data_IF_151684870195
#
_entry.id   IF_151684870195
#
_cell.length_a   1.000
_cell.length_b   1.000
_cell.length_c   1.000
_cell.angle_alpha   90.00
_cell.angle_beta   90.00
_cell.angle_gamma   90.00
#
_symmetry.space_group_name_H-M   'P 1'
#
loop_
_entity.id
_entity.type
_entity.pdbx_description
1 polymer ?
#
# COMPACT_ATOMS: atom_id res chain seq x y z
N UNK A 1 -8.47 30.00 17.29
CA UNK A 1 -6.50 30.17 17.04
C UNK A 1 -6.12 29.38 16.15
N UNK A 2 -5.63 29.38 15.14
CA UNK A 2 -5.59 28.06 14.70
C UNK A 2 -3.73 28.33 14.93
N UNK A 3 -2.95 27.06 14.92
CA UNK A 3 -1.79 26.77 15.80
C UNK A 3 -0.99 27.43 14.65
N UNK A 4 0.09 27.75 14.38
CA UNK A 4 1.47 28.22 13.52
C UNK A 4 2.16 27.19 13.32
N UNK A 5 2.49 26.45 12.36
CA UNK A 5 3.17 25.54 11.72
C UNK A 5 4.60 26.39 11.34
N UNK A 6 5.58 25.75 11.55
CA UNK A 6 7.22 26.64 11.08
C UNK A 6 7.44 25.57 9.85
N UNK A 7 7.34 25.99 8.84
CA UNK A 7 8.14 25.71 7.52
C UNK A 7 9.37 26.00 7.80
N UNK A 8 10.36 25.52 6.99
CA UNK A 8 12.23 25.52 7.08
C UNK A 8 12.07 26.34 5.36
N UNK A 9 13.14 26.95 5.03
CA UNK A 9 13.17 27.70 4.30
C UNK A 9 13.04 27.06 2.81
N UNK A 10 12.66 25.95 2.76
CA UNK A 10 12.58 25.36 1.74
C UNK A 10 10.99 24.70 1.58
N UNK A 11 10.59 24.96 2.37
CA UNK A 11 8.44 24.84 2.48
C UNK A 11 8.02 23.67 2.90
N UNK A 12 8.97 22.67 3.62
CA UNK A 12 8.94 21.64 4.57
C UNK A 12 8.81 21.97 5.98
N UNK A 13 8.73 20.23 6.80
CA UNK A 13 8.53 20.56 8.04
C UNK A 13 9.32 19.56 9.09
N UNK A 14 10.89 19.78 9.18
CA UNK A 14 11.43 18.53 8.41
C UNK A 14 12.16 17.68 9.67
N UNK A 15 11.94 16.20 9.63
CA UNK A 15 11.92 15.17 10.72
C UNK A 15 11.59 13.93 10.19
N UNK A 16 10.09 13.66 10.73
CA UNK A 16 9.72 12.53 9.76
C UNK A 16 9.33 12.98 8.02
N UNK A 17 8.96 14.23 7.78
CA UNK A 17 9.18 15.53 7.81
C UNK A 17 8.50 15.93 9.71
N UNK A 18 8.98 16.84 10.37
CA UNK A 18 8.44 17.47 11.72
C UNK A 18 9.93 17.42 12.67
N UNK A 19 10.07 19.23 12.75
CA UNK A 19 11.50 19.52 13.62
C UNK A 19 11.75 19.18 15.26
N UNK A 20 11.11 18.54 15.85
CA UNK A 20 10.69 18.33 17.20
C UNK A 20 11.05 16.69 17.73
N UNK A 21 11.15 16.26 16.67
CA UNK A 21 11.00 14.53 16.28
C UNK A 21 9.18 13.90 16.74
N UNK A 22 8.30 14.53 16.40
CA UNK A 22 7.23 13.91 16.57
C UNK A 22 6.71 13.46 15.09
N UNK A 23 5.24 12.39 15.26
CA UNK A 23 4.89 11.65 13.86
C UNK A 23 3.90 12.97 13.10
N UNK A 24 3.83 12.59 11.72
CA UNK A 24 3.09 13.28 11.03
C UNK A 24 1.74 12.93 11.36
N UNK A 25 0.74 13.53 10.98
CA UNK A 25 -0.63 13.33 11.43
C UNK A 25 -1.37 12.66 10.32
N UNK A 26 -0.93 12.66 9.46
CA UNK A 26 -1.55 11.93 8.09
C UNK A 26 -0.38 10.38 7.88
N UNK A 27 -1.32 9.53 8.04
CA UNK A 27 -0.35 7.88 7.16
C UNK A 27 -0.97 7.83 5.98
N UNK A 28 0.25 8.16 4.79
CA UNK A 28 -0.07 7.52 3.65
C UNK A 28 -0.02 6.62 3.44
N UNK A 29 -0.86 5.39 2.76
CA UNK A 29 -0.72 4.38 2.05
C UNK A 29 -1.03 4.47 0.75
N UNK A 30 0.45 3.28 0.51
CA UNK A 30 -0.25 3.15 -1.24
C UNK A 30 -0.28 1.51 -1.30
N UNK A 31 -1.43 1.50 -2.45
CA UNK A 31 -1.84 0.25 -2.00
C UNK A 31 -1.72 -0.09 -4.20
N UNK A 32 -0.88 -0.94 -4.30
CA UNK A 32 -0.82 -1.63 -5.91
C UNK A 32 -1.97 -2.84 -5.82
N UNK A 33 -2.42 -2.60 -6.91
CA UNK A 33 -3.59 -3.74 -7.13
C UNK A 33 -3.25 -4.46 -8.43
N UNK A 34 -3.21 -5.77 -8.12
CA UNK A 34 -2.87 -6.79 -9.84
C UNK A 34 -1.58 -6.47 -9.91
N UNK A 35 -0.96 -7.06 -11.07
CA UNK A 35 0.31 -7.16 -11.76
C UNK A 35 0.80 -5.50 -11.86
N UNK A 36 0.09 -4.67 -12.58
CA UNK A 36 0.51 -3.40 -12.74
C UNK A 36 0.48 -2.30 -11.76
N UNK A 37 -0.51 -2.71 -10.49
CA UNK A 37 -0.21 -1.60 -9.79
C UNK A 37 0.65 -2.45 -8.36
N UNK A 38 1.16 -3.65 -8.56
CA UNK A 38 2.27 -4.27 -7.93
C UNK A 38 3.57 -3.62 -8.46
N UNK A 39 3.51 -3.70 -9.72
CA UNK A 39 4.89 -3.49 -10.45
C UNK A 39 5.04 -2.01 -10.41
N UNK A 40 3.89 -1.11 -9.78
CA UNK A 40 4.31 0.47 -9.68
C UNK A 40 4.85 0.49 -8.06
N UNK A 41 4.20 -0.07 -6.93
CA UNK A 41 4.40 -0.19 -6.05
C UNK A 41 6.09 -0.81 -5.69
N UNK A 42 6.80 -1.82 -6.33
CA UNK A 42 8.26 -2.09 -6.56
C UNK A 42 8.93 -1.04 -7.53
N UNK A 43 7.97 -0.30 -7.70
CA UNK A 43 8.90 0.54 -8.73
C UNK A 43 9.05 2.09 -7.28
N UNK A 44 8.53 2.19 -6.48
CA UNK A 44 8.13 3.20 -5.35
C UNK A 44 9.10 3.24 -4.59
N UNK A 45 9.40 1.77 -4.34
CA UNK A 45 9.80 1.18 -3.25
C UNK A 45 12.01 1.35 -3.63
N UNK A 46 11.61 0.78 -5.07
CA UNK A 46 13.65 1.37 -5.46
C UNK A 46 13.38 2.68 -5.61
N UNK A 47 13.05 3.19 -5.29
CA UNK A 47 13.17 4.85 -5.17
C UNK A 47 13.01 5.44 -3.83
N UNK A 48 12.49 4.71 -2.74
CA UNK A 48 13.23 4.84 -1.51
C UNK A 48 12.23 6.35 -0.72
N UNK A 49 11.04 5.92 -0.78
CA UNK A 49 9.98 7.28 -0.61
C UNK A 49 9.94 6.71 0.60
N UNK A 50 10.18 7.49 1.62
CA UNK A 50 10.09 7.39 3.18
C UNK A 50 8.60 8.28 3.60
N UNK A 51 8.09 7.96 4.55
CA UNK A 51 6.76 8.40 5.45
C UNK A 51 5.42 7.56 4.57
N UNK A 52 5.69 6.57 3.62
CA UNK A 52 4.45 5.85 3.01
C UNK A 52 4.48 4.60 3.51
N UNK A 53 3.38 3.68 3.39
CA UNK A 53 3.33 2.18 3.63
C UNK A 53 2.49 1.62 2.26
N UNK A 54 3.49 1.03 2.20
CA UNK A 54 3.45 0.60 0.63
C UNK A 54 2.65 -1.35 0.34
N UNK A 55 1.91 -1.29 0.27
CA UNK A 55 0.49 -2.75 -0.10
C UNK A 55 1.10 -3.15 -1.27
N UNK A 56 0.94 -4.02 -1.75
CA UNK A 56 0.81 -5.27 -2.94
C UNK A 56 -0.53 -6.20 -2.47
N UNK A 57 -1.61 -6.31 -3.34
CA UNK A 57 -2.95 -6.67 -3.59
C UNK A 57 -3.19 -7.24 -4.71
N UNK A 58 -3.22 -8.62 -4.66
CA UNK A 58 -2.97 -9.27 -5.99
C UNK A 58 -3.80 -10.89 -5.35
N UNK A 59 -4.69 -11.52 -6.63
CA UNK A 59 -5.17 -12.89 -6.51
C UNK A 59 -4.07 -13.57 -6.31
N UNK A 60 -2.87 -13.29 -7.92
CA UNK A 60 -1.59 -14.16 -7.74
C UNK A 60 -0.62 -14.27 -6.69
N UNK A 61 -0.72 -15.10 -6.39
CA UNK A 61 0.06 -15.27 -5.28
C UNK A 61 1.99 -15.62 -5.56
N UNK A 62 2.00 -16.01 -6.33
CA UNK A 62 3.49 -16.04 -7.23
C UNK A 62 4.05 -14.60 -7.40
N UNK A 63 2.92 -13.55 -8.12
CA UNK A 63 3.15 -12.20 -8.16
C UNK A 63 3.64 -11.35 -6.60
N UNK A 64 2.04 -11.41 -5.77
CA UNK A 64 3.05 -11.00 -4.60
C UNK A 64 4.57 -11.48 -3.88
N UNK A 65 5.14 -12.77 -4.43
CA UNK A 65 6.21 -12.84 -3.22
C UNK A 65 7.23 -12.07 -4.38
N UNK A 66 7.41 -11.23 -5.57
CA UNK A 66 8.17 -10.24 -5.66
C UNK A 66 7.95 -8.96 -5.20
N UNK A 67 6.64 -8.12 -4.66
CA UNK A 67 6.74 -7.04 -3.72
C UNK A 67 7.34 -7.36 -2.87
N UNK A 68 6.91 -8.64 -2.06
CA UNK A 68 7.23 -8.89 -0.67
C UNK A 68 8.95 -8.95 -0.08
N UNK A 69 9.30 -9.44 -0.85
CA UNK A 69 10.77 -9.54 -1.45
C UNK A 69 11.85 -7.52 -1.56
N UNK A 70 11.09 -7.06 -2.36
CA UNK A 70 11.21 -5.47 -2.01
C UNK A 70 10.69 -4.80 -1.36
N UNK A 71 10.18 -5.41 0.02
CA UNK A 71 9.91 -5.22 1.12
C UNK A 71 8.11 -4.03 1.63
N UNK A 72 7.53 -4.72 0.52
CA UNK A 72 5.95 -4.25 0.64
C UNK A 72 5.12 -4.86 1.17
N UNK A 73 4.39 -4.87 2.10
CA UNK A 73 3.22 -5.43 2.85
C UNK A 73 2.66 -5.81 1.46
N UNK A 74 1.79 -7.19 1.96
CA UNK A 74 1.30 -8.27 0.77
C UNK A 74 -0.04 -8.75 1.01
N UNK A 75 -0.62 -8.57 0.76
CA UNK A 75 -2.77 -9.70 1.02
C UNK A 75 -2.66 -9.94 -0.73
N UNK A 76 -2.99 -11.51 -0.35
CA UNK A 76 -3.57 -12.32 -1.42
C UNK A 76 -5.19 -12.34 -1.08
N UNK A 77 -5.95 -12.05 -2.29
CA UNK A 77 -7.21 -11.80 -2.19
C UNK A 77 -7.80 -12.65 -2.69
N UNK A 78 -8.86 -13.23 -3.18
CA UNK A 78 -9.76 -14.58 -3.17
C UNK A 78 -8.97 -15.55 -3.28
N UNK A 79 -8.46 -15.88 -2.28
CA UNK A 79 -7.90 -16.82 -1.79
C UNK A 79 -8.87 -18.36 -2.36
N UNK A 80 -10.34 -18.47 -1.86
CA UNK A 80 -11.10 -19.47 -2.12
C UNK A 80 -11.47 -19.37 -3.46
N UNK A 81 -11.22 -18.62 -4.38
CA UNK A 81 -12.18 -17.88 -5.60
C UNK A 81 -11.14 -18.26 -6.59
N UNK A 82 -9.82 -18.08 -6.32
CA UNK A 82 -8.64 -18.41 -7.25
C UNK A 82 -7.73 -18.90 -6.97
N UNK A 83 -7.75 -19.74 -5.54
CA UNK A 83 -6.74 -20.45 -5.21
C UNK A 83 -5.20 -19.90 -5.53
N UNK A 84 -5.19 -18.61 -5.22
CA UNK A 84 -3.79 -17.98 -5.54
C UNK A 84 -3.14 -17.92 -6.88
N UNK A 85 -3.81 -18.42 -7.96
CA UNK A 85 -3.21 -18.90 -9.39
C UNK A 85 -4.13 -17.25 -10.22
N UNK A 86 -4.33 -16.39 -9.28
CA UNK A 86 -5.30 -15.51 -10.03
C UNK A 86 -6.11 -15.37 -10.34
N UNK A 87 -6.74 -14.18 -11.46
CA UNK A 87 -8.11 -13.91 -11.81
C UNK A 87 -7.78 -13.98 -13.24
N UNK A 88 -7.03 -14.62 -13.82
CA UNK A 88 -6.99 -15.10 -15.31
C UNK A 88 -7.33 -13.82 -16.42
N UNK A 89 -7.46 -12.25 -15.50
CA UNK A 89 -7.59 -11.31 -16.52
C UNK A 89 -8.96 -10.74 -16.78
N UNK A 90 -9.81 -11.77 -16.14
CA UNK A 90 -11.05 -11.69 -15.68
C UNK A 90 -11.75 -11.15 -14.95
N UNK A 91 -12.62 -9.72 -14.96
CA UNK A 91 -13.10 -8.34 -13.78
C UNK A 91 -13.66 -9.24 -12.66
N UNK A 92 -14.43 -10.14 -13.52
CA UNK A 92 -15.53 -10.67 -12.37
C UNK A 92 -14.76 -11.64 -11.18
N UNK A 93 -14.00 -12.12 -11.91
CA UNK A 93 -13.52 -13.37 -10.83
C UNK A 93 -12.21 -12.10 -9.93
N UNK A 94 -11.65 -11.15 -10.32
CA UNK A 94 -10.98 -9.98 -9.79
C UNK A 94 -12.20 -9.68 -8.58
N UNK A 95 -13.72 -9.20 -8.92
CA UNK A 95 -14.51 -8.21 -8.29
C UNK A 95 -14.64 -9.43 -6.85
N UNK A 96 -14.97 -10.60 -7.12
CA UNK A 96 -15.55 -11.92 -6.34
C UNK A 96 -14.00 -12.18 -5.03
N UNK A 97 -13.28 -12.10 -5.72
CA UNK A 97 -11.76 -12.18 -4.97
C UNK A 97 -11.73 -10.66 -3.97
N UNK A 98 -12.21 -10.02 -4.19
CA UNK A 98 -12.29 -8.39 -3.57
C UNK A 98 -13.25 -8.78 -2.39
N UNK A 99 -14.22 -9.13 -2.84
CA UNK A 99 -15.36 -8.86 -1.99
C UNK A 99 -14.91 -10.39 -0.66
N UNK A 100 -14.51 -11.23 -1.33
CA UNK A 100 -14.16 -12.46 -0.52
C UNK A 100 -13.40 -11.88 0.44
N UNK A 101 -12.48 -11.33 0.46
CA UNK A 101 -10.85 -10.54 1.03
C UNK A 101 -11.34 -8.99 2.06
N UNK A 102 -12.98 -8.47 1.84
CA UNK A 102 -13.15 -7.07 2.58
C UNK A 102 -12.90 -6.72 3.61
N UNK A 103 -12.73 -7.71 4.50
CA UNK A 103 -12.47 -7.80 5.92
C UNK A 103 -10.98 -7.41 6.12
N UNK A 104 -10.54 -8.12 5.41
CA UNK A 104 -8.72 -8.27 5.06
C UNK A 104 -8.43 -6.87 4.57
N UNK A 105 -9.39 -6.23 3.65
CA UNK A 105 -8.85 -4.96 2.87
C UNK A 105 -9.13 -3.67 3.70
N UNK A 106 -10.13 -3.71 4.40
CA UNK A 106 -11.02 -3.07 5.18
C UNK A 106 -9.47 -2.67 6.99
N UNK A 107 -8.94 -3.83 6.97
CA UNK A 107 -7.60 -3.95 7.85
C UNK A 107 -6.51 -3.04 6.86
N UNK A 108 -6.59 -3.58 5.74
CA UNK A 108 -4.93 -2.79 5.53
C UNK A 108 -5.12 -1.40 4.86
N UNK A 109 -6.74 -0.87 4.50
CA UNK A 109 -7.03 0.58 4.32
C UNK A 109 -7.12 1.49 5.87
N UNK A 110 -7.24 0.99 6.95
CA UNK A 110 -7.91 1.59 8.32
C UNK A 110 -6.28 2.57 9.03
N UNK A 111 -6.88 3.60 9.43
CA UNK A 111 -6.19 4.31 9.72
C UNK A 111 -5.83 3.72 11.15
N UNK A 112 -4.31 4.41 11.85
CA UNK A 112 -3.92 3.88 13.13
C UNK A 112 -4.26 5.15 14.08
#
# INVERSE_FOLDING_TARGET
>A
DYPYYPYDDRGYMDGALMPDGGLSPCVIKVIGVGGGGSNAVDRMLDTAVGGVDFWALNTDAQALGRSKAKGAKVLNIGAGVTRGLGAGGNPDIGRMAAEESRKEITEVVAGT
#
